data_IF_919352847368
#
_entry.id   IF_919352847368
#
_cell.length_a   1.000
_cell.length_b   1.000
_cell.length_c   1.000
_cell.angle_alpha   90.00
_cell.angle_beta   90.00
_cell.angle_gamma   90.00
#
_symmetry.space_group_name_H-M   'P 1'
#
loop_
_entity.id
_entity.type
_entity.pdbx_description
1 polymer ?
#
# COMPACT_ATOMS: atom_id res chain seq x y z
N UNK A 1 -12.95 10.18 -0.63
CA UNK A 1 -11.49 9.20 -0.78
C UNK A 1 -10.37 10.44 0.41
N UNK A 2 -10.30 9.05 1.33
CA UNK A 2 -9.48 9.65 2.28
C UNK A 2 -7.96 9.50 1.43
N UNK A 3 -7.01 10.81 2.51
CA UNK A 3 -5.66 11.16 2.05
C UNK A 3 -5.04 9.45 1.81
N UNK A 4 -5.32 9.21 2.48
CA UNK A 4 -4.68 7.64 3.20
C UNK A 4 -4.78 6.92 1.81
N UNK A 5 -6.34 5.90 1.66
CA UNK A 5 -6.46 5.54 0.24
C UNK A 5 -6.10 6.10 -0.91
N UNK A 6 -5.42 7.33 -1.42
CA UNK A 6 -4.87 7.70 -2.05
C UNK A 6 -3.16 7.12 -2.37
N UNK A 7 -2.64 7.60 -0.96
CA UNK A 7 -1.50 6.81 -0.82
C UNK A 7 -1.68 5.25 -1.02
N UNK A 8 -2.03 4.59 -0.54
CA UNK A 8 -2.34 2.73 -0.80
C UNK A 8 -2.99 2.69 -2.23
N UNK A 9 -3.57 3.72 -3.23
CA UNK A 9 -3.41 3.15 -4.13
C UNK A 9 -2.41 3.74 -4.95
N UNK A 10 -1.93 4.73 -4.65
CA UNK A 10 -0.39 4.87 -5.31
C UNK A 10 0.68 4.05 -5.22
N UNK A 11 0.59 3.16 -4.09
CA UNK A 11 1.24 2.13 -3.73
C UNK A 11 1.14 0.82 -4.26
N UNK A 12 -0.15 0.62 -4.52
CA UNK A 12 -0.50 -0.49 -5.35
C UNK A 12 -0.20 -0.32 -6.83
N UNK A 13 -0.24 0.73 -7.24
CA UNK A 13 0.21 0.70 -8.80
C UNK A 13 1.73 0.17 -9.35
N UNK A 14 2.40 0.60 -8.49
CA UNK A 14 3.64 0.34 -8.11
C UNK A 14 4.36 -0.65 -8.44
N UNK A 15 3.26 -2.14 -7.80
CA UNK A 15 3.43 -3.65 -8.03
C UNK A 15 3.88 -3.88 -9.46
N UNK A 16 4.95 -4.53 -9.94
CA UNK A 16 5.03 -4.84 -10.86
C UNK A 16 4.80 -6.09 -11.15
N UNK A 17 3.84 -6.47 -12.86
CA UNK A 17 3.51 -7.36 -13.25
C UNK A 17 3.81 -8.73 -12.57
N UNK A 18 3.14 -10.17 -12.05
CA UNK A 18 3.64 -11.18 -11.89
C UNK A 18 3.88 -11.36 -10.55
N UNK A 19 4.39 -10.03 -9.66
CA UNK A 19 4.44 -10.03 -8.32
C UNK A 19 3.20 -9.44 -7.41
N UNK A 20 3.55 -10.42 -6.08
CA UNK A 20 2.05 -9.58 -5.04
C UNK A 20 3.04 -9.39 -3.68
N UNK A 21 2.14 -8.27 -3.32
CA UNK A 21 2.88 -8.07 -1.84
C UNK A 21 1.53 -8.28 -1.00
N UNK A 22 1.73 -7.69 0.60
CA UNK A 22 1.04 -8.28 1.34
C UNK A 22 0.24 -6.83 1.76
N UNK A 23 -0.38 -6.75 2.42
CA UNK A 23 -1.33 -5.58 2.80
C UNK A 23 -0.27 -4.56 4.34
N UNK A 24 0.84 -5.87 4.59
CA UNK A 24 2.07 -5.08 5.78
C UNK A 24 2.56 -4.40 5.04
N UNK A 25 3.14 -5.15 3.95
CA UNK A 25 4.03 -4.01 2.80
C UNK A 25 3.59 -3.19 2.26
N UNK A 26 2.33 -2.63 1.98
CA UNK A 26 1.78 -2.04 1.75
C UNK A 26 1.74 -0.85 2.85
N UNK A 27 1.34 -1.26 3.83
CA UNK A 27 1.45 -0.38 5.30
C UNK A 27 2.43 0.35 5.26
N UNK A 28 3.72 -0.25 5.35
CA UNK A 28 5.00 0.36 5.28
C UNK A 28 5.63 1.12 4.08
N UNK A 29 5.10 0.61 2.74
CA UNK A 29 5.71 1.75 2.04
C UNK A 29 4.74 2.91 2.45
N UNK A 30 3.55 3.56 2.55
CA UNK A 30 2.95 4.42 3.06
C UNK A 30 3.81 5.11 4.11
N UNK A 31 4.37 4.46 4.76
CA UNK A 31 4.85 4.92 6.33
C UNK A 31 3.68 5.13 7.67
N UNK A 32 3.09 3.66 7.37
CA UNK A 32 1.76 3.41 8.68
C UNK A 32 1.58 2.19 8.60
N UNK A 33 3.09 1.78 9.23
CA UNK A 33 3.23 0.08 9.48
C UNK A 33 2.15 -0.41 10.57
N UNK A 34 1.50 -0.07 11.23
CA UNK A 34 0.27 -0.35 12.18
C UNK A 34 -1.02 -0.82 11.17
N UNK A 35 -1.05 0.43 9.98
CA UNK A 35 -2.62 0.28 9.24
C UNK A 35 -2.58 -0.52 8.16
N UNK A 36 -2.73 -2.04 8.89
CA UNK A 36 -2.57 -3.18 7.74
C UNK A 36 -4.41 -3.41 8.06
N UNK A 37 -4.85 -3.63 8.87
CA UNK A 37 -6.33 -3.38 9.31
C UNK A 37 -6.88 -2.44 9.05
#
# INVERSE_FOLDING_TARGET
MKEFEKKVLRAVLKIPLGEVCTYKDIAKRVGKPSAWR
#
